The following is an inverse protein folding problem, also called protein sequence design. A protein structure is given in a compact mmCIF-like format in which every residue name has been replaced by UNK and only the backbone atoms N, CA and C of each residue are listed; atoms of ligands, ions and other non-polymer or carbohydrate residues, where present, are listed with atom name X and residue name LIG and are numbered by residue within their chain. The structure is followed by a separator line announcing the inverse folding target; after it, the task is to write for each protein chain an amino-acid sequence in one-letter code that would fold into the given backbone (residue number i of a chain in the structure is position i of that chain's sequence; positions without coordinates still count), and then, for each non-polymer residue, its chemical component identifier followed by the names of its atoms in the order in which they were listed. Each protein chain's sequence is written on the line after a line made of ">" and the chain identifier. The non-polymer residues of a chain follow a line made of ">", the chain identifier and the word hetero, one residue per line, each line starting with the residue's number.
data_IF_180628958623
#
_entry.id   IF_180628958623
#
_cell.length_a   1.000
_cell.length_b   1.000
_cell.length_c   1.000
_cell.angle_alpha   90.00
_cell.angle_beta   90.00
_cell.angle_gamma   90.00
#
_symmetry.space_group_name_H-M   'P 1'
#
loop_
_entity.id
_entity.type
_entity.pdbx_description
1 polymer ?
#
# COMPACT_ATOMS: atom_id res chain seq x y z
N UNK A 1 -14.44 -9.36 6.21
CA UNK A 1 -14.71 -8.21 5.83
C UNK A 1 -13.67 -7.00 5.62
N UNK A 2 -13.02 -6.15 4.56
CA UNK A 2 -12.48 -5.20 5.10
C UNK A 2 -13.58 -4.08 4.98
N UNK A 3 -13.80 -3.08 5.96
CA UNK A 3 -14.46 -2.66 6.53
C UNK A 3 -13.80 -0.64 5.75
N UNK A 4 -14.50 0.00 4.93
CA UNK A 4 -13.81 1.02 4.12
C UNK A 4 -15.37 2.45 4.70
N UNK A 5 -14.73 3.11 5.35
CA UNK A 5 -15.67 4.04 5.70
C UNK A 5 -15.88 6.14 5.07
N UNK A 6 -14.50 5.73 4.22
CA UNK A 6 -13.91 6.76 3.30
C UNK A 6 -14.06 6.79 2.09
N UNK A 7 -14.59 7.87 1.02
CA UNK A 7 -14.00 7.46 -0.17
C UNK A 7 -12.75 8.45 -0.98
N UNK A 8 -12.35 9.34 0.19
CA UNK A 8 -10.82 9.69 0.05
C UNK A 8 -9.67 8.61 0.18
N UNK A 9 -9.01 8.73 -0.70
CA UNK A 9 -7.75 7.40 -1.14
C UNK A 9 -6.67 7.60 0.07
N UNK A 10 -6.66 8.93 0.83
CA UNK A 10 -6.10 8.62 1.71
C UNK A 10 -6.07 8.27 2.66
N UNK A 11 -7.51 8.11 2.96
CA UNK A 11 -8.21 7.87 4.32
C UNK A 11 -8.40 6.15 4.34
N UNK A 12 -8.88 5.60 3.26
CA UNK A 12 -8.85 4.48 2.77
C UNK A 12 -8.09 3.90 3.16
N UNK A 13 -6.82 3.89 2.56
CA UNK A 13 -5.42 3.40 2.32
C UNK A 13 -4.94 3.76 4.36
N UNK A 14 -5.16 4.79 4.62
CA UNK A 14 -4.75 4.52 6.14
C UNK A 14 -5.63 3.01 7.09
N UNK A 15 -7.15 3.24 6.79
CA UNK A 15 -8.06 2.45 7.05
C UNK A 15 -7.84 0.76 6.86
N UNK A 16 -7.45 0.39 5.70
CA UNK A 16 -7.07 -0.68 5.20
C UNK A 16 -5.58 -1.04 5.81
N UNK A 17 -4.42 -0.22 5.92
CA UNK A 17 -3.35 -0.76 6.62
C UNK A 17 -3.67 -0.87 8.26
N UNK A 18 -4.56 -0.02 8.51
CA UNK A 18 -4.78 -0.47 10.16
C UNK A 18 -5.12 -1.56 10.62
N UNK A 19 -6.51 -2.17 9.62
CA UNK A 19 -6.83 -3.00 9.60
C UNK A 19 -6.63 -4.16 9.55
N UNK A 20 -5.50 -4.58 8.48
CA UNK A 20 -4.17 -5.55 7.83
C UNK A 20 -3.40 -5.57 9.57
N UNK A 21 -3.07 -4.34 10.15
CA UNK A 21 -1.72 -4.13 11.01
C UNK A 21 -2.55 -4.89 11.95
N UNK A 22 -3.83 -4.57 12.72
CA UNK A 22 -4.19 -5.14 13.66
C UNK A 22 -4.74 -6.35 13.75
N UNK A 23 -4.97 -7.18 12.65
CA UNK A 23 -5.54 -8.56 12.40
C UNK A 23 -4.34 -9.48 12.12
N UNK A 24 -2.79 -9.05 12.29
CA UNK A 24 -1.61 -9.82 12.51
C UNK A 24 -1.47 -9.69 13.75
N UNK A 25 -1.40 -8.73 14.47
CA UNK A 25 -1.45 -8.02 16.10
C UNK A 25 -1.92 -8.79 16.61
N UNK A 26 -3.25 -9.25 16.38
CA UNK A 26 -4.40 -10.13 17.46
C UNK A 26 -3.91 -11.58 17.30
N UNK A 27 -3.62 -12.12 16.16
CA UNK A 27 -2.90 -13.71 15.82
C UNK A 27 -1.74 -13.69 16.20
N UNK A 28 -0.97 -12.76 16.45
CA UNK A 28 0.46 -12.72 17.31
C UNK A 28 0.00 -13.24 18.68
N UNK A 29 -0.53 -11.96 19.42
CA UNK A 29 -1.15 -12.33 20.45
C UNK A 29 -1.72 -13.32 21.31
N UNK A 30 -2.75 -14.04 20.24
CA UNK A 30 -3.31 -14.91 20.20
C UNK A 30 -2.34 -15.96 20.39
N UNK A 31 -1.07 -16.21 19.85
CA UNK A 31 -0.18 -17.30 19.53
C UNK A 31 0.60 -17.04 20.71
N UNK A 32 0.75 -16.17 21.81
CA UNK A 32 1.40 -15.98 22.66
C UNK A 32 2.87 -15.23 22.59
N UNK A 33 2.99 -14.93 21.29
CA UNK A 33 4.42 -13.92 20.77
C UNK A 33 4.28 -12.56 21.69
N UNK A 34 3.21 -12.00 21.53
CA UNK A 34 2.58 -10.79 22.49
C UNK A 34 2.32 -10.74 23.87
N UNK A 35 2.86 -11.36 24.48
CA UNK A 35 2.33 -11.50 26.37
C UNK A 35 3.02 -11.05 27.18
N UNK A 36 2.02 -9.77 27.32
CA UNK A 36 2.48 -8.39 28.28
C UNK A 36 2.34 -8.96 29.80
N UNK A 37 2.57 -10.17 29.89
CA UNK A 37 2.46 -10.48 31.32
C UNK A 37 4.16 -11.00 31.59
N UNK A 38 5.06 -11.37 30.15
CA UNK A 38 6.72 -12.24 30.37
C UNK A 38 7.36 -10.30 30.28
N UNK A 39 6.93 -9.77 32.13
CA UNK A 39 8.26 -8.65 32.45
C UNK A 39 9.45 -9.56 33.06
N UNK A 40 10.34 -9.62 32.17
CA UNK A 40 11.70 -9.05 32.82
C UNK A 40 12.17 -8.05 33.10
N UNK A 41 12.60 -7.60 34.38
CA UNK A 41 12.52 -5.87 35.15
C UNK A 41 13.15 -4.94 34.71
N UNK A 42 13.77 -5.28 33.16
CA UNK A 42 14.48 -4.59 32.32
C UNK A 42 13.59 -3.57 31.61
N UNK A 43 13.54 -2.48 31.21
CA UNK A 43 13.13 -1.76 30.18
C UNK A 43 13.19 -1.70 28.95
N UNK A 44 12.94 -3.11 28.64
CA UNK A 44 13.23 -3.69 26.86
C UNK A 44 11.71 -3.22 26.30
N UNK A 45 11.82 -2.77 25.01
CA UNK A 45 10.68 -2.27 24.30
C UNK A 45 10.60 -3.61 23.36
N UNK A 46 9.71 -4.52 23.33
CA UNK A 46 9.52 -5.58 23.13
C UNK A 46 9.83 -5.67 21.84
N UNK A 47 10.01 -7.25 22.07
CA UNK A 47 11.46 -7.36 20.35
C UNK A 47 9.47 -7.00 19.05
N UNK A 48 8.51 -6.85 19.63
CA UNK A 48 7.13 -7.00 17.88
C UNK A 48 6.85 -5.92 17.74
N UNK A 49 6.80 -5.93 16.38
CA UNK A 49 6.77 -4.79 15.31
C UNK A 49 5.47 -5.53 14.34
N UNK A 50 4.19 -4.84 14.51
CA UNK A 50 3.68 -5.03 13.13
C UNK A 50 3.76 -4.15 12.29
N UNK A 51 3.76 -3.99 10.79
CA UNK A 51 3.27 -3.14 9.81
C UNK A 51 2.43 -3.72 8.84
N UNK A 52 1.32 -3.19 8.85
CA UNK A 52 0.60 -3.11 7.63
C UNK A 52 0.44 -2.13 6.84
N UNK A 53 0.28 -2.27 5.06
CA UNK A 53 0.61 -1.86 4.20
C UNK A 53 -0.88 -1.95 3.35
N UNK A 54 -1.50 -0.94 2.49
CA UNK A 54 -2.25 -0.87 1.59
C UNK A 54 -2.31 0.09 0.63
N UNK A 55 -2.28 -0.30 -0.61
CA UNK A 55 -2.08 0.23 -1.98
C UNK A 55 -3.02 0.62 -2.99
N UNK A 56 -3.58 2.19 -3.29
CA UNK A 56 -4.89 1.74 -4.10
C UNK A 56 -4.16 3.29 -5.35
N UNK A 57 -5.15 3.06 -6.16
CA UNK A 57 -4.69 3.71 -7.69
C UNK A 57 -6.22 4.48 -7.20
N UNK A 58 -5.73 6.07 -7.73
CA UNK A 58 -6.58 7.06 -8.26
C UNK A 58 -6.63 7.77 -9.27
N UNK A 59 -7.30 8.21 -9.87
CA UNK A 59 -8.06 8.86 -11.35
C UNK A 59 -8.92 9.48 -10.96
N UNK A 60 -9.72 10.65 -11.35
CA UNK A 60 -10.52 11.36 -11.39
C UNK A 60 -11.44 11.25 -10.49
N UNK A 61 -11.21 11.04 -9.11
CA UNK A 61 -11.53 11.26 -7.61
C UNK A 61 -12.23 9.55 -7.96
N UNK A 62 -11.86 8.84 -8.71
CA UNK A 62 -12.29 7.50 -8.21
C UNK A 62 -10.98 6.53 -8.05
N UNK A 63 -11.22 5.51 -7.03
CA UNK A 63 -10.44 4.52 -6.44
C UNK A 63 -10.90 3.54 -7.34
N UNK A 64 -9.15 3.04 -7.92
CA UNK A 64 -9.40 1.66 -9.05
C UNK A 64 -8.64 0.21 -8.07
N UNK A 65 -9.17 -0.34 -7.60
CA UNK A 65 -9.25 -1.39 -6.84
C UNK A 65 -8.34 -2.63 -7.98
N UNK A 66 -7.99 -4.00 -7.75
CA UNK A 66 -7.89 -4.95 -8.75
C UNK A 66 -8.80 -5.38 -9.40
N UNK A 67 -8.59 -5.47 -11.02
CA UNK A 67 -9.57 -5.54 -12.16
C UNK A 67 -10.22 -6.67 -11.66
N UNK A 68 -12.08 -7.23 -12.14
CA UNK A 68 -12.21 -8.40 -11.94
C UNK A 68 -11.94 -8.99 -12.87
N UNK A 69 -12.04 -8.53 -14.11
CA UNK A 69 -11.55 -9.18 -15.13
C UNK A 69 -10.90 -8.58 -16.55
N UNK A 70 -10.15 -8.91 -17.60
CA UNK A 70 -9.80 -8.45 -18.47
C UNK A 70 -10.25 -7.61 -18.99
N UNK A 71 -11.61 -7.21 -19.38
CA UNK A 71 -12.17 -6.32 -19.98
C UNK A 71 -12.25 -4.88 -18.79
N UNK A 72 -12.37 -5.05 -17.71
CA UNK A 72 -12.08 -4.03 -16.49
C UNK A 72 -10.89 -3.97 -16.48
N UNK A 73 -9.83 -4.69 -16.63
CA UNK A 73 -8.31 -4.16 -16.51
C UNK A 73 -7.95 -3.44 -17.97
N UNK A 74 -8.51 -3.51 -19.13
CA UNK A 74 -8.13 -2.78 -20.08
C UNK A 74 -9.18 -1.57 -20.14
N UNK A 75 -10.31 -1.35 -19.86
CA UNK A 75 -11.11 -0.15 -19.30
C UNK A 75 -10.37 0.47 -17.82
N UNK A 76 -9.04 -0.28 -17.34
CA UNK A 76 -8.58 1.00 -16.14
C UNK A 76 -7.49 1.66 -17.12
N UNK A 77 -6.56 0.84 -18.03
CA UNK A 77 -5.70 1.42 -18.29
C UNK A 77 -5.99 2.26 -19.37
N UNK A 78 -7.08 1.92 -20.19
CA UNK A 78 -7.46 2.99 -20.84
C UNK A 78 -8.38 4.76 -20.40
N UNK A 79 -7.98 4.67 -19.23
CA UNK A 79 -9.15 5.33 -18.24
C UNK A 79 -7.32 6.25 -17.98
N UNK A 80 -5.90 4.62 -17.39
CA UNK A 80 -5.19 5.64 -17.29
C UNK A 80 -3.79 6.24 -18.14
N UNK A 81 -4.20 5.49 -19.23
CA UNK A 81 -3.01 5.88 -20.43
C UNK A 81 -3.14 7.41 -20.93
N UNK A 82 -1.87 7.84 -21.52
CA UNK A 82 -1.69 9.48 -21.82
C UNK A 82 -1.88 10.33 -20.92
N UNK A 83 -2.12 10.32 -19.11
CA UNK A 83 -1.98 11.19 -18.59
C UNK A 83 -1.60 10.77 -17.17
N UNK A 84 -1.64 11.91 -16.07
CA UNK A 84 -0.93 11.50 -14.65
C UNK A 84 -2.67 10.68 -13.97
N UNK A 85 -1.85 10.03 -13.12
CA UNK A 85 -3.14 9.48 -11.71
C UNK A 85 -2.12 9.25 -10.72
N UNK A 86 -2.85 9.29 -9.62
CA UNK A 86 -2.41 9.45 -7.90
C UNK A 86 -2.29 8.04 -7.72
N UNK A 87 -0.72 7.53 -6.75
CA UNK A 87 -1.20 5.89 -6.28
C UNK A 87 -0.84 6.76 -4.75
N UNK A 88 -1.49 6.42 -3.85
CA UNK A 88 -1.36 6.48 -2.10
C UNK A 88 -1.44 4.84 -1.99
N UNK A 89 -0.37 4.91 -0.99
CA UNK A 89 0.08 3.86 0.33
C UNK A 89 -0.04 3.93 1.48
N UNK A 90 -0.89 3.57 2.42
CA UNK A 90 -0.98 3.71 3.52
C UNK A 90 -0.20 2.71 4.62
N UNK A 91 0.19 3.02 5.48
CA UNK A 91 1.02 2.35 6.41
C UNK A 91 1.23 2.44 8.09
N UNK A 92 0.45 1.39 8.58
CA UNK A 92 0.14 1.59 9.93
C UNK A 92 1.20 0.51 10.61
N UNK A 93 1.97 0.98 11.34
CA UNK A 93 2.87 0.72 12.18
C UNK A 93 2.34 0.39 13.81
N UNK A 94 2.08 -0.94 14.40
CA UNK A 94 1.76 -1.40 16.06
C UNK A 94 3.09 -1.38 16.58
N UNK A 95 2.91 -1.25 17.70
CA UNK A 95 4.42 -1.35 18.57
C UNK A 95 4.08 -1.12 19.88
N UNK A 96 5.05 -1.57 20.77
CA UNK A 96 5.08 -2.11 22.54
C UNK A 96 5.91 -0.48 22.94
N UNK A 97 5.78 0.28 23.54
CA UNK A 97 6.22 1.15 24.49
C UNK A 97 5.72 1.01 25.71
N UNK A 98 6.84 0.66 27.12
CA UNK A 98 6.69 0.56 28.05
C UNK A 98 5.39 0.06 28.72
N UNK A 99 5.03 -1.45 27.87
CA UNK A 99 3.99 -2.11 28.89
C UNK A 99 2.91 -1.64 27.68
N UNK A 100 2.78 -0.98 26.65
CA UNK A 100 0.99 -0.16 26.20
C UNK A 100 1.84 -0.21 24.88
N UNK A 101 0.32 -0.64 23.79
CA UNK A 101 0.29 -0.82 22.24
C UNK A 101 0.24 0.56 21.91
N UNK A 102 1.00 0.55 20.94
CA UNK A 102 0.91 2.67 19.94
C UNK A 102 0.76 2.21 18.60
N UNK A 103 0.16 3.10 17.88
CA UNK A 103 -0.05 3.05 17.07
C UNK A 103 0.44 4.42 16.11
N UNK A 104 0.85 4.10 15.05
CA UNK A 104 1.41 5.23 14.34
C UNK A 104 1.08 5.15 12.54
N UNK A 105 -0.29 5.84 11.95
CA UNK A 105 -0.73 5.65 10.93
C UNK A 105 -0.33 6.61 9.65
N UNK A 106 0.06 6.48 8.43
CA UNK A 106 0.59 7.53 7.69
C UNK A 106 -0.22 6.81 6.45
N UNK A 107 0.37 7.91 5.32
CA UNK A 107 0.40 7.73 4.01
C UNK A 107 1.00 8.39 2.89
N UNK A 108 1.70 8.11 1.63
CA UNK A 108 2.29 8.64 0.40
C UNK A 108 1.64 8.36 -0.61
N UNK A 109 2.08 9.56 -1.22
CA UNK A 109 1.23 9.80 -2.47
C UNK A 109 2.48 9.94 -3.69
N UNK A 110 2.19 9.73 -4.62
CA UNK A 110 3.35 9.81 -6.07
C UNK A 110 2.12 10.04 -7.33
N UNK A 111 2.45 10.82 -7.83
CA UNK A 111 1.66 11.03 -9.33
C UNK A 111 2.72 9.74 -10.34
N UNK A 112 1.46 9.32 -11.07
CA UNK A 112 2.61 8.20 -11.99
C UNK A 112 1.63 9.08 -12.84
N UNK A 113 2.76 9.14 -14.38
CA UNK A 113 2.64 9.51 -15.80
C UNK A 113 2.59 8.60 -16.76
N UNK A 114 1.39 8.23 -17.47
CA UNK A 114 1.93 7.44 -18.46
C UNK A 114 2.06 8.01 -19.86
N UNK A 115 2.80 7.20 -20.61
CA UNK A 115 2.71 7.60 -21.96
C UNK A 115 1.47 7.28 -22.57
N UNK A 116 0.94 7.77 -23.97
CA UNK A 116 0.00 7.00 -24.75
C UNK A 116 -0.21 5.47 -25.22
N UNK A 117 -1.39 4.54 -24.96
CA UNK A 117 -1.18 3.59 -25.10
C UNK A 117 -1.97 3.51 -26.49
N UNK A 118 -2.42 2.23 -27.51
CA UNK A 118 -2.95 1.72 -28.46
C UNK A 118 -3.89 0.80 -27.68
N UNK A 119 -4.98 1.12 -28.34
CA UNK A 119 -5.94 -0.16 -27.94
C UNK A 119 -4.98 -1.64 -28.22
N UNK A 120 -4.15 -2.20 -29.03
CA UNK A 120 -3.25 -3.21 -29.41
C UNK A 120 -2.13 -3.02 -28.38
N UNK A 121 -1.78 -2.16 -27.95
CA UNK A 121 -0.76 -2.49 -26.54
C UNK A 121 -1.24 -2.37 -25.29
N UNK A 122 -2.77 -2.14 -24.89
CA UNK A 122 -3.11 -2.57 -24.22
C UNK A 122 -3.76 -3.67 -23.75
N UNK A 123 -3.96 -4.42 -24.64
CA UNK A 123 -4.88 -5.56 -25.13
C UNK A 123 -3.36 -6.78 -25.13
N UNK A 124 -2.31 -6.61 -25.35
CA UNK A 124 -1.28 -7.00 -25.59
C UNK A 124 -0.38 -7.30 -23.97
N UNK A 125 -0.77 -6.32 -23.46
CA UNK A 125 -0.23 -6.14 -21.81
C UNK A 125 -1.41 -6.52 -20.93
N UNK A 126 -2.49 -6.61 -21.29
CA UNK A 126 -3.62 -7.35 -20.15
C UNK A 126 -3.73 -9.12 -20.51
N UNK A 127 -3.57 -9.36 -22.23
CA UNK A 127 -2.70 -10.93 -22.41
C UNK A 127 -1.92 -11.19 -21.79
N UNK A 128 -1.03 -10.66 -21.22
CA UNK A 128 0.23 -11.17 -19.84
C UNK A 128 -0.76 -11.89 -18.70
N UNK A 129 -1.90 -11.72 -18.32
CA UNK A 129 -2.48 -11.89 -16.87
C UNK A 129 -1.44 -10.54 -15.47
N UNK A 130 -0.47 -10.01 -15.97
CA UNK A 130 0.21 -9.14 -15.24
C UNK A 130 -0.45 -8.18 -14.48
N UNK A 131 -1.77 -7.35 -14.99
CA UNK A 131 -2.66 -6.39 -14.39
C UNK A 131 -3.55 -7.07 -13.57
N UNK A 132 -3.89 -8.76 -13.35
CA UNK A 132 -4.62 -9.09 -12.71
C UNK A 132 -5.23 -8.77 -11.12
N UNK A 133 -3.74 -8.82 -10.65
CA UNK A 133 -3.33 -8.84 -8.90
C UNK A 133 -2.92 -7.17 -8.53
N UNK A 134 -2.70 -6.84 -9.42
CA UNK A 134 -2.43 -5.16 -9.26
C UNK A 134 -3.99 -4.04 -9.33
N UNK A 135 -4.09 -3.11 -8.53
CA UNK A 135 -4.78 -2.05 -8.53
C UNK A 135 -4.30 -0.93 -9.39
N UNK A 136 -5.66 -0.54 -9.93
CA UNK A 136 -5.69 0.66 -11.13
C UNK A 136 -5.30 -0.68 -13.25
N UNK A 137 -4.96 -1.94 -12.78
CA UNK A 137 -4.36 -2.71 -13.81
C UNK A 137 -2.86 -2.51 -14.02
N UNK A 138 -2.50 -2.22 -13.18
CA UNK A 138 -0.84 -2.20 -13.56
C UNK A 138 0.13 -2.26 -12.63
N UNK A 139 1.46 -2.56 -12.71
CA UNK A 139 2.80 -2.93 -12.36
C UNK A 139 3.66 -2.04 -12.21
N UNK A 140 4.32 -0.99 -11.79
CA UNK A 140 5.52 0.15 -12.64
C UNK A 140 6.55 -0.81 -12.84
N UNK A 141 6.96 -1.72 -12.23
CA UNK A 141 7.97 -3.32 -12.94
C UNK A 141 7.32 -4.10 -13.59
N UNK A 142 8.64 -4.25 -14.12
CA UNK A 142 7.69 -5.45 -15.35
C UNK A 142 7.48 -4.69 -16.87
N UNK A 143 6.60 -5.28 -17.37
CA UNK A 143 5.83 -5.47 -18.84
C UNK A 143 5.51 -4.04 -18.72
N UNK A 144 4.79 -3.27 -18.09
CA UNK A 144 4.24 -1.80 -17.92
C UNK A 144 5.26 -0.47 -17.65
N UNK A 145 6.18 -0.71 -17.47
CA UNK A 145 7.92 0.25 -17.15
C UNK A 145 7.41 0.81 -18.71
N UNK A 146 7.59 0.39 -19.57
CA UNK A 146 7.94 0.90 -20.60
C UNK A 146 6.65 1.92 -21.21
N UNK A 147 5.89 2.14 -20.75
CA UNK A 147 4.64 2.69 -20.48
C UNK A 147 4.56 3.66 -19.66
N UNK A 148 5.53 3.59 -18.62
CA UNK A 148 5.67 4.88 -17.89
C UNK A 148 6.56 5.65 -18.40
N UNK A 149 6.32 7.40 -17.88
CA UNK A 149 6.92 8.31 -18.47
C UNK A 149 7.55 9.09 -17.45
N UNK A 150 6.93 8.66 -16.32
CA UNK A 150 7.74 9.38 -14.75
C UNK A 150 6.52 9.30 -13.84
N UNK A 151 7.42 9.73 -12.90
CA UNK A 151 6.62 9.53 -11.64
C UNK A 151 7.33 11.48 -10.58
N UNK A 152 6.40 11.30 -10.06
CA UNK A 152 6.64 12.13 -8.91
C UNK A 152 6.19 11.83 -8.02
N UNK A 153 6.90 11.96 -7.13
CA UNK A 153 7.31 11.53 -5.53
C UNK A 153 8.20 10.03 -5.41
N UNK A 154 7.78 9.52 -4.57
CA UNK A 154 8.26 8.07 -4.28
C UNK A 154 8.16 6.50 -4.94
N UNK A 155 8.89 6.16 -5.78
CA UNK A 155 8.69 4.78 -6.18
C UNK A 155 8.09 3.70 -5.63
N UNK A 156 9.21 3.32 -4.28
CA UNK A 156 8.63 2.28 -3.63
C UNK A 156 7.08 2.12 -2.75
N UNK A 157 7.03 3.94 -2.93
CA UNK A 157 5.22 3.85 -3.08
C UNK A 157 4.43 3.53 -3.99
N UNK A 158 4.97 3.31 -4.98
CA UNK A 158 3.81 3.21 -6.35
C UNK A 158 4.24 1.41 -6.12
N UNK A 159 5.26 0.86 -5.65
CA UNK A 159 5.67 -0.42 -5.38
C UNK A 159 4.39 -1.39 -4.79
N UNK A 160 4.67 -0.05 -3.36
CA UNK A 160 3.33 -0.90 -2.54
C UNK A 160 3.88 -0.58 -0.96
N UNK A 161 4.87 -0.61 -0.80
CA UNK A 161 5.67 0.23 0.88
C UNK A 161 6.32 1.19 0.31
N UNK A 162 6.91 2.40 1.14
CA UNK A 162 7.48 3.77 0.68
C UNK A 162 8.14 3.49 2.03
N UNK A 163 9.56 2.55 1.49
CA UNK A 163 10.98 2.57 2.32
C UNK A 163 11.07 3.36 3.19
N UNK A 164 11.37 4.37 2.05
CA UNK A 164 12.50 5.88 2.92
C UNK A 164 11.40 6.09 3.89
N UNK A 165 10.48 6.71 3.79
CA UNK A 165 9.53 6.90 4.96
C UNK A 165 9.10 5.98 5.95
N UNK A 166 9.18 4.80 6.07
CA UNK A 166 8.93 4.02 6.77
C UNK A 166 10.27 3.76 7.93
N UNK A 167 11.45 4.12 6.99
CA UNK A 167 12.79 4.07 7.82
C UNK A 167 12.50 5.43 9.13
N UNK A 168 12.21 6.52 7.93
CA UNK A 168 12.52 7.47 8.48
C UNK A 168 11.58 7.39 9.91
N UNK A 169 9.95 6.79 9.81
CA UNK A 169 9.39 7.03 11.27
C UNK A 169 9.98 5.95 12.30
N UNK A 170 10.32 4.92 12.08
CA UNK A 170 10.72 3.84 12.66
C UNK A 170 12.39 4.38 13.16
N UNK A 171 13.23 4.53 12.48
CA UNK A 171 14.62 5.90 13.42
C UNK A 171 14.08 6.81 14.17
N UNK A 172 12.70 7.78 13.90
CA UNK A 172 12.20 8.87 14.89
C UNK A 172 11.57 7.90 15.84
N UNK A 173 11.22 6.78 16.02
CA UNK A 173 10.45 6.48 17.23
C UNK A 173 11.95 5.24 17.70
N UNK A 174 13.34 5.61 17.46
CA UNK A 174 14.18 4.47 18.10
C UNK A 174 13.64 2.94 17.91
N UNK A 175 13.42 2.06 16.81
CA UNK A 175 12.58 0.98 16.80
C UNK A 175 13.83 0.36 15.92
N UNK A 176 14.71 1.27 15.59
CA UNK A 176 15.57 0.63 14.43
C UNK A 176 16.87 1.73 14.60
#
# INVERSE_FOLDING_TARGET
>A
EEKITSTEPAKVVEELSAQKAEAVWEKLAESGVCDPEQKSGETTMTDTLVLGADTVVACDGKILGKPADSEAAAAMLTMLQGRGHEVYTGVTILYEENGERKTLTFHEKTTVHFYPMTDAQIREYVATGDPMDKAGAYGIQGFCARYIRGIEGDYNNVVGLPVGRVYQELHGLRLV
#
